data_IF_256877263771
#
_entry.id   IF_256877263771
#
_cell.length_a   1.000
_cell.length_b   1.000
_cell.length_c   1.000
_cell.angle_alpha   90.00
_cell.angle_beta   90.00
_cell.angle_gamma   90.00
#
_symmetry.space_group_name_H-M   'P 1'
#
loop_
_entity.id
_entity.type
_entity.pdbx_description
1 polymer ?
#
# COMPACT_ATOMS: atom_id res chain seq x y z
N UNK A 1 0.69 18.76 7.97
CA UNK A 1 1.03 17.22 7.55
C UNK A 1 1.00 16.60 6.05
N UNK A 2 1.68 16.15 5.69
CA UNK A 2 1.59 15.96 4.05
C UNK A 2 0.72 14.89 3.85
N UNK A 3 -0.05 15.05 2.43
CA UNK A 3 -0.71 14.67 1.75
C UNK A 3 -0.01 14.54 0.65
N UNK A 4 -0.03 12.99 0.51
CA UNK A 4 0.53 12.73 -1.61
C UNK A 4 -0.30 12.20 -2.43
N UNK A 5 -0.43 12.89 -3.25
CA UNK A 5 -1.47 12.33 -4.47
C UNK A 5 -0.35 11.28 -5.44
N UNK A 6 -1.46 10.51 -5.61
CA UNK A 6 -0.23 8.86 -6.10
C UNK A 6 -0.95 8.87 -7.24
N UNK A 7 -0.58 8.67 -8.76
CA UNK A 7 -0.79 8.34 -9.88
C UNK A 7 0.06 6.93 -10.00
N UNK A 8 -1.11 5.91 -10.28
CA UNK A 8 -0.65 4.80 -10.70
C UNK A 8 -0.42 4.44 -11.76
N UNK A 9 1.26 4.19 -13.04
CA UNK A 9 1.02 3.97 -14.23
C UNK A 9 1.66 2.49 -14.11
N UNK A 10 0.66 1.31 -14.68
CA UNK A 10 0.96 0.21 -14.59
C UNK A 10 2.29 -0.25 -15.91
N UNK A 11 3.05 -1.11 -14.50
CA UNK A 11 4.32 -1.78 -15.58
C UNK A 11 4.64 -2.72 -14.81
N UNK A 12 4.46 -3.96 -15.60
CA UNK A 12 4.03 -5.53 -14.85
C UNK A 12 5.92 -5.73 -14.26
N UNK A 13 5.86 -5.19 -12.69
CA UNK A 13 6.92 -6.06 -12.08
C UNK A 13 6.04 -7.71 -11.45
N UNK A 14 7.13 -8.59 -11.43
CA UNK A 14 6.88 -9.51 -10.60
C UNK A 14 7.54 -9.67 -9.09
N UNK A 15 6.74 -9.78 -8.23
CA UNK A 15 7.29 -10.48 -7.21
C UNK A 15 7.07 -11.83 -6.91
N UNK A 16 8.26 -12.51 -6.33
CA UNK A 16 8.52 -13.70 -6.00
C UNK A 16 8.80 -13.70 -4.76
N UNK A 17 8.21 -14.63 -4.07
CA UNK A 17 8.80 -14.69 -2.47
C UNK A 17 8.70 -16.12 -1.75
N UNK A 18 9.24 -16.16 -0.98
CA UNK A 18 9.08 -16.73 0.34
C UNK A 18 9.25 -16.79 1.60
N UNK A 19 8.61 -17.54 2.52
CA UNK A 19 8.43 -16.77 4.06
C UNK A 19 8.51 -17.92 5.15
N UNK A 20 9.70 -17.87 6.12
CA UNK A 20 9.75 -18.76 7.24
C UNK A 20 9.03 -17.97 8.45
N UNK A 21 8.80 -18.58 9.45
CA UNK A 21 8.61 -18.63 10.81
C UNK A 21 10.62 -18.34 11.22
N UNK A 22 10.76 -17.47 12.14
CA UNK A 22 11.76 -17.16 12.17
C UNK A 22 12.56 -17.29 13.80
N UNK A 23 12.75 -18.64 14.18
CA UNK A 23 13.37 -19.31 16.17
C UNK A 23 14.04 -18.50 16.75
N UNK A 24 14.85 -17.84 16.26
CA UNK A 24 16.41 -16.34 16.83
C UNK A 24 16.72 -15.66 16.04
N UNK A 25 15.51 -14.58 16.72
CA UNK A 25 15.81 -13.53 15.64
C UNK A 25 17.11 -13.03 15.60
N UNK A 26 18.06 -13.01 16.64
CA UNK A 26 19.52 -12.56 16.38
C UNK A 26 20.31 -13.47 15.91
N UNK A 27 20.47 -15.10 15.80
CA UNK A 27 21.23 -16.07 15.57
C UNK A 27 21.04 -16.00 13.67
N UNK A 28 19.21 -15.45 13.49
CA UNK A 28 18.92 -15.52 12.02
C UNK A 28 19.45 -14.14 11.11
N UNK A 29 19.19 -13.27 11.92
CA UNK A 29 20.03 -11.98 11.25
C UNK A 29 21.30 -11.95 11.11
N UNK A 30 21.83 -12.57 12.13
CA UNK A 30 23.93 -12.89 12.07
C UNK A 30 23.95 -13.25 10.83
N UNK A 31 23.55 -14.59 10.38
CA UNK A 31 23.68 -15.18 9.05
C UNK A 31 23.20 -14.29 7.88
N UNK A 32 22.00 -13.44 7.80
CA UNK A 32 21.93 -13.01 6.66
C UNK A 32 22.57 -11.77 6.63
N UNK A 33 23.25 -11.25 7.48
CA UNK A 33 24.05 -10.14 7.28
C UNK A 33 24.83 -10.57 6.93
N UNK A 34 26.05 -11.57 7.52
CA UNK A 34 26.84 -12.10 7.09
C UNK A 34 26.73 -12.44 5.53
N UNK A 35 25.59 -12.98 5.11
CA UNK A 35 25.25 -13.34 3.49
C UNK A 35 25.14 -12.23 2.36
N UNK A 36 25.27 -10.75 3.17
CA UNK A 36 25.46 -9.71 2.59
C UNK A 36 23.92 -9.20 2.80
N UNK A 37 22.94 -9.61 3.52
CA UNK A 37 22.24 -8.83 3.88
C UNK A 37 22.50 -7.64 4.47
N UNK A 38 21.61 -6.48 4.08
CA UNK A 38 20.94 -5.00 4.83
C UNK A 38 20.10 -4.89 5.22
N UNK A 39 20.03 -4.70 6.49
CA UNK A 39 18.64 -3.79 7.19
C UNK A 39 18.17 -2.45 6.44
N UNK A 40 17.29 -2.95 6.04
CA UNK A 40 16.18 -2.14 4.89
C UNK A 40 15.66 -0.83 6.12
N UNK A 41 14.89 -1.76 6.96
CA UNK A 41 13.96 -0.64 8.11
C UNK A 41 14.13 -1.85 9.68
N UNK A 42 13.94 -1.16 10.40
CA UNK A 42 13.64 -1.88 12.16
C UNK A 42 12.32 -1.08 12.47
N UNK A 43 11.26 -1.62 13.08
CA UNK A 43 10.76 -0.71 13.79
C UNK A 43 9.03 -1.61 13.37
N UNK A 44 7.86 -1.00 13.86
CA UNK A 44 6.74 -1.14 13.62
C UNK A 44 5.83 -1.14 12.74
N UNK A 45 5.66 -2.10 11.43
CA UNK A 45 4.50 -1.50 10.57
C UNK A 45 3.15 -2.31 10.82
N UNK A 46 2.33 -1.45 10.22
CA UNK A 46 0.95 -1.55 10.72
C UNK A 46 0.51 -1.71 9.41
N UNK A 47 -0.71 -2.67 8.87
CA UNK A 47 -0.74 -3.10 7.85
C UNK A 47 -2.95 -2.35 7.60
N UNK A 48 -2.91 -1.42 6.78
CA UNK A 48 -4.30 -1.56 6.45
C UNK A 48 -4.66 -2.42 5.02
N UNK A 49 -5.46 -3.03 4.93
CA UNK A 49 -5.74 -3.81 3.74
C UNK A 49 -7.43 -3.30 3.13
N UNK A 50 -7.49 -3.32 2.09
CA UNK A 50 -8.44 -2.86 0.89
C UNK A 50 -8.76 -3.73 0.52
N UNK A 51 -9.73 -4.41 0.65
CA UNK A 51 -10.45 -5.53 -0.43
C UNK A 51 -12.20 -5.12 -0.46
N UNK A 52 -12.38 -5.81 -1.92
CA UNK A 52 -13.73 -5.99 -2.02
C UNK A 52 -14.69 -7.21 -0.85
N UNK A 53 -15.58 -6.28 -0.48
CA UNK A 53 -16.28 -7.38 0.57
C UNK A 53 -17.09 -8.32 -0.12
N UNK A 54 -16.72 -8.76 -1.15
CA UNK A 54 -17.60 -10.22 -1.28
C UNK A 54 -16.47 -11.40 -1.75
N UNK A 55 -14.96 -11.18 -1.58
CA UNK A 55 -14.05 -12.03 -1.61
C UNK A 55 -12.84 -12.19 -1.09
N UNK A 56 -12.65 -11.96 0.30
CA UNK A 56 -11.06 -11.73 0.81
C UNK A 56 -10.37 -12.93 0.09
N UNK A 57 -10.86 -13.66 -0.33
CA UNK A 57 -9.51 -15.20 -0.65
C UNK A 57 -9.56 -15.64 -2.32
N UNK A 58 -10.33 -14.82 -2.54
CA UNK A 58 -10.53 -14.53 -4.49
C UNK A 58 -9.26 -15.24 -5.23
N UNK A 59 -7.88 -14.30 -4.70
CA UNK A 59 -6.90 -14.33 -5.50
C UNK A 59 -7.23 -12.77 -6.02
N UNK A 60 -8.32 -12.34 -6.14
CA UNK A 60 -8.70 -11.11 -6.68
C UNK A 60 -7.41 -9.58 -6.25
N UNK A 61 -7.03 -8.79 -7.12
CA UNK A 61 -6.38 -7.92 -6.68
C UNK A 61 -6.49 -7.03 -5.40
N UNK A 62 -5.29 -7.53 -4.87
CA UNK A 62 -5.50 -6.48 -2.86
C UNK A 62 -4.54 -5.04 -2.91
N UNK A 63 -5.19 -3.75 -2.37
CA UNK A 63 -4.58 -2.80 -2.20
C UNK A 63 -4.18 -2.59 -0.28
N UNK A 64 -3.27 -2.32 -0.10
CA UNK A 64 -2.42 -2.46 0.92
C UNK A 64 -1.88 -0.98 1.20
N UNK A 65 -2.34 -0.55 2.06
CA UNK A 65 -1.64 0.78 3.02
C UNK A 65 -0.98 0.33 3.90
N UNK A 66 0.40 0.27 3.90
CA UNK A 66 1.71 0.13 5.22
C UNK A 66 2.08 1.53 5.55
N UNK A 67 2.26 1.48 6.72
CA UNK A 67 2.64 2.76 7.54
C UNK A 67 3.57 1.96 8.02
N UNK A 68 5.34 2.40 8.25
CA UNK A 68 6.01 2.23 8.56
C UNK A 68 6.70 3.03 10.20
N UNK A 69 6.82 2.59 11.01
CA UNK A 69 6.83 3.50 12.39
C UNK A 69 8.39 3.62 13.23
N UNK A 70 9.30 4.06 13.19
CA UNK A 70 10.57 3.91 13.50
C UNK A 70 10.89 5.24 14.80
N UNK A 71 11.87 5.50 16.09
CA UNK A 71 11.83 6.61 16.05
C UNK A 71 12.03 7.69 15.91
N UNK A 72 12.64 7.91 14.10
CA UNK A 72 13.43 8.83 13.82
C UNK A 72 12.71 8.57 12.57
N UNK A 73 12.19 8.18 11.91
CA UNK A 73 11.38 7.67 11.02
C UNK A 73 10.78 7.21 10.31
N UNK A 74 9.82 7.53 9.60
CA UNK A 74 8.42 6.98 9.18
C UNK A 74 7.76 7.37 7.90
N UNK A 75 7.13 6.15 7.04
CA UNK A 75 6.96 6.57 5.92
C UNK A 75 5.42 5.97 6.03
N UNK A 76 5.12 5.86 4.88
CA UNK A 76 3.50 4.85 4.08
C UNK A 76 3.82 4.36 2.35
N UNK A 77 3.77 3.47 2.65
CA UNK A 77 3.80 2.44 1.11
C UNK A 77 2.63 1.87 0.77
N UNK A 78 2.07 2.76 -0.21
CA UNK A 78 0.49 2.27 -1.47
C UNK A 78 1.01 0.70 -2.19
N UNK A 79 0.44 -0.14 -2.35
CA UNK A 79 0.72 -1.43 -2.76
C UNK A 79 -0.04 -2.02 -3.45
N UNK A 80 -0.49 -2.05 -4.73
CA UNK A 80 -1.86 -3.06 -5.39
C UNK A 80 -0.94 -4.56 -5.55
N UNK A 81 -1.32 -5.01 -5.51
CA UNK A 81 -0.98 -6.99 -5.56
C UNK A 81 -1.91 -7.64 -6.31
N UNK A 82 -1.43 -8.03 -7.48
CA UNK A 82 -2.32 -8.85 -8.29
C UNK A 82 -2.97 -10.26 -7.95
N UNK A 83 -3.74 -10.63 -8.72
CA UNK A 83 -3.45 -12.40 -8.20
C UNK A 83 -2.39 -13.46 -8.44
N UNK A 84 -2.44 -13.75 -6.68
CA UNK A 84 -1.68 -15.23 -6.57
C UNK A 84 -1.30 -16.58 -7.42
N UNK A 85 -0.39 -16.86 -8.01
CA UNK A 85 0.06 -18.18 -8.52
C UNK A 85 1.05 -18.87 -7.89
N UNK A 86 1.21 -20.49 -8.10
CA UNK A 86 2.19 -20.73 -7.54
C UNK A 86 2.94 -21.21 -8.85
N UNK A 87 4.29 -21.21 -9.32
CA UNK A 87 5.41 -21.45 -10.04
C UNK A 87 6.43 -21.84 -9.16
N UNK A 88 6.76 -23.31 -9.57
CA UNK A 88 8.31 -23.88 -9.26
C UNK A 88 8.11 -23.94 -7.29
N UNK A 89 7.16 -23.58 -6.56
CA UNK A 89 6.80 -23.61 -5.26
C UNK A 89 7.19 -22.29 -4.60
N UNK A 90 7.18 -21.39 -6.03
CA UNK A 90 7.52 -19.70 -5.37
C UNK A 90 5.59 -19.45 -5.41
N UNK A 91 5.74 -18.17 -4.57
CA UNK A 91 4.44 -17.65 -4.85
C UNK A 91 4.95 -16.09 -5.18
N UNK A 92 4.32 -16.39 -6.59
CA UNK A 92 4.55 -15.06 -8.27
C UNK A 92 3.09 -14.43 -7.94
N UNK A 93 3.28 -12.88 -8.31
CA UNK A 93 1.84 -12.08 -8.46
C UNK A 93 2.68 -10.68 -9.02
N UNK A 94 1.60 -10.35 -9.77
CA UNK A 94 2.35 -8.46 -10.49
C UNK A 94 1.77 -7.64 -9.10
N UNK A 95 3.02 -6.80 -9.33
CA UNK A 95 2.97 -6.01 -7.76
C UNK A 95 3.13 -4.58 -8.55
N UNK A 96 2.73 -3.59 -7.84
CA UNK A 96 2.56 -2.08 -7.98
C UNK A 96 2.82 -1.56 -6.72
N UNK A 97 3.89 -0.89 -6.58
CA UNK A 97 4.37 -0.26 -5.12
C UNK A 97 4.98 1.18 -5.33
N UNK A 98 4.21 2.55 -4.47
CA UNK A 98 5.21 3.87 -4.32
C UNK A 98 5.08 3.72 -2.95
N UNK A 99 6.07 4.82 -2.54
CA UNK A 99 6.90 4.73 -1.39
C UNK A 99 6.58 6.48 -0.74
N UNK A 100 6.01 6.97 0.11
CA UNK A 100 5.37 8.73 0.07
C UNK A 100 6.12 8.38 1.28
N UNK A 101 6.71 9.66 2.05
CA UNK A 101 6.78 10.48 2.84
C UNK A 101 5.63 10.65 3.72
N UNK A 102 4.49 10.34 3.78
CA UNK A 102 3.02 11.00 4.42
C UNK A 102 2.56 10.16 5.35
N UNK A 103 1.75 10.32 6.34
CA UNK A 103 0.87 9.67 7.11
C UNK A 103 0.29 9.28 6.95
N UNK A 104 -0.95 9.90 5.60
CA UNK A 104 -2.11 9.63 4.62
C UNK A 104 -1.76 9.48 3.52
N UNK A 105 -2.02 8.97 2.53
CA UNK A 105 -2.48 8.88 1.68
C UNK A 105 -3.72 9.19 0.70
N UNK A 106 -3.63 10.47 -0.65
CA UNK A 106 -5.01 10.15 -1.06
C UNK A 106 -4.67 9.73 -2.51
N UNK A 107 -5.86 8.69 -2.23
CA UNK A 107 -5.91 8.17 -4.05
C UNK A 107 -6.79 8.77 -4.78
N UNK A 108 -6.42 9.38 -5.95
CA UNK A 108 -7.18 9.75 -7.18
C UNK A 108 -7.36 9.06 -8.10
N UNK A 109 -8.36 9.24 -8.50
CA UNK A 109 -8.84 8.25 -9.81
C UNK A 109 -9.48 9.05 -10.67
N UNK A 110 -8.69 9.34 -12.44
CA UNK A 110 -9.24 10.06 -13.13
C UNK A 110 -9.21 8.96 -14.62
N UNK A 111 -10.28 9.60 -15.69
CA UNK A 111 -10.20 8.56 -17.03
C UNK A 111 -11.98 9.16 -17.29
N UNK A 112 -12.43 8.54 -18.16
CA UNK A 112 -13.85 8.19 -18.26
C UNK A 112 -14.52 7.15 -17.45
N UNK A 113 -15.65 7.41 -17.69
CA UNK A 113 -16.66 7.32 -16.35
C UNK A 113 -16.45 5.15 -16.14
N UNK A 114 -16.26 4.66 -17.25
CA UNK A 114 -16.49 3.35 -17.19
C UNK A 114 -14.99 2.93 -16.68
N UNK A 115 -14.06 3.37 -16.87
CA UNK A 115 -12.49 3.07 -16.60
C UNK A 115 -12.39 3.66 -15.18
N UNK A 116 -13.10 4.72 -14.97
CA UNK A 116 -13.33 5.07 -13.47
C UNK A 116 -13.79 4.00 -12.40
N UNK A 117 -14.88 3.42 -12.78
CA UNK A 117 -15.31 2.53 -11.99
C UNK A 117 -14.80 0.82 -12.06
N UNK A 118 -14.19 0.91 -12.92
CA UNK A 118 -13.34 -0.14 -12.78
C UNK A 118 -12.11 0.00 -11.80
N UNK A 119 -11.50 1.30 -12.32
CA UNK A 119 -10.43 1.52 -11.29
C UNK A 119 -11.00 1.04 -9.91
N UNK A 120 -12.17 1.66 -9.12
CA UNK A 120 -12.41 2.10 -8.20
C UNK A 120 -12.82 0.54 -7.67
N UNK A 121 -13.24 -0.40 -8.60
CA UNK A 121 -13.82 -1.70 -8.21
C UNK A 121 -11.94 -2.33 -8.00
N UNK A 122 -10.93 -2.38 -8.57
CA UNK A 122 -9.61 -2.49 -8.45
C UNK A 122 -9.20 -2.48 -7.61
N UNK A 123 -8.97 -1.09 -7.08
CA UNK A 123 -8.11 -0.26 -5.53
C UNK A 123 -9.27 -1.47 -4.35
N UNK A 124 -10.25 -1.96 -4.06
CA UNK A 124 -11.01 -2.47 -3.48
C UNK A 124 -11.53 -1.68 -2.14
N UNK A 125 -11.41 -0.29 -2.17
CA UNK A 125 -12.06 1.03 -1.61
C UNK A 125 -13.70 0.89 -1.87
N UNK A 126 -14.38 0.93 -0.92
CA UNK A 126 -15.94 1.39 -1.17
C UNK A 126 -16.05 2.18 -1.95
N UNK A 127 -16.86 2.12 -3.61
CA UNK A 127 -17.62 3.55 -4.24
C UNK A 127 -17.85 4.42 -3.46
N UNK A 128 -18.37 4.53 -2.44
CA UNK A 128 -19.05 5.40 -1.30
C UNK A 128 -17.94 6.42 -0.66
N UNK A 129 -17.04 6.00 -0.71
CA UNK A 129 -15.45 6.87 0.30
C UNK A 129 -14.51 7.36 -1.53
N UNK A 130 -15.50 7.71 -2.26
CA UNK A 130 -15.00 8.12 -3.36
C UNK A 130 -16.14 9.33 -3.40
N UNK A 131 -15.63 10.43 -3.38
CA UNK A 131 -16.38 11.97 -3.91
C UNK A 131 -16.16 12.37 -4.56
N UNK A 132 -17.10 13.45 -5.38
CA UNK A 132 -16.47 14.56 -6.48
C UNK A 132 -16.96 16.05 -6.60
N UNK A 133 -16.64 16.08 -4.71
CA UNK A 133 -15.99 17.62 -3.90
C UNK A 133 -14.72 17.93 -4.45
N UNK A 134 -14.86 19.23 -4.70
CA UNK A 134 -13.80 19.84 -5.25
C UNK A 134 -12.64 19.39 -3.87
N UNK A 135 -11.76 19.50 -4.39
CA UNK A 135 -10.41 19.07 -3.58
C UNK A 135 -10.29 19.78 -2.19
N UNK A 136 -10.32 21.20 -2.33
CA UNK A 136 -9.96 22.18 -1.12
C UNK A 136 -11.41 21.80 0.04
N UNK A 137 -12.37 21.25 -0.49
CA UNK A 137 -13.56 21.30 0.28
C UNK A 137 -13.09 19.40 1.12
N UNK A 138 -12.61 18.77 0.05
CA UNK A 138 -12.30 17.31 0.67
C UNK A 138 -11.19 17.44 1.56
N UNK A 139 -10.30 18.41 1.40
CA UNK A 139 -9.25 18.91 2.63
C UNK A 139 -9.60 19.39 3.70
N UNK A 140 -10.57 20.30 3.93
CA UNK A 140 -11.31 20.95 5.12
C UNK A 140 -12.00 19.77 5.67
N UNK A 141 -12.32 18.82 5.26
CA UNK A 141 -13.22 18.04 5.63
C UNK A 141 -12.57 16.63 6.45
N UNK A 142 -11.52 16.45 5.75
CA UNK A 142 -10.19 15.45 6.03
C UNK A 142 -9.59 16.18 7.58
N UNK A 143 -9.12 17.72 7.59
CA UNK A 143 -8.79 18.65 8.34
C UNK A 143 -9.72 18.22 9.95
N UNK A 144 -10.59 18.90 9.70
CA UNK A 144 -12.24 18.59 10.41
C UNK A 144 -12.13 17.06 10.93
N UNK A 145 -11.89 16.13 10.29
CA UNK A 145 -11.99 14.72 11.42
C UNK A 145 -10.79 14.20 11.70
N UNK A 146 -9.71 14.89 11.38
CA UNK A 146 -8.11 14.49 12.08
C UNK A 146 -7.73 15.18 12.63
N UNK A 147 -8.23 16.17 13.20
CA UNK A 147 -7.64 17.95 13.27
C UNK A 147 -6.13 18.10 13.30
N UNK A 148 -5.90 17.52 11.97
CA UNK A 148 -4.67 17.90 11.31
C UNK A 148 -4.48 18.54 9.68
N UNK A 149 -3.64 19.63 9.86
CA UNK A 149 -3.78 20.32 8.87
C UNK A 149 -3.29 19.51 7.40
N UNK A 150 -3.88 19.79 6.54
CA UNK A 150 -2.94 19.19 5.48
C UNK A 150 -2.53 20.27 4.94
N UNK A 151 -1.08 19.75 4.09
CA UNK A 151 -0.49 20.25 2.73
C UNK A 151 -0.67 19.06 1.74
N UNK A 152 -0.82 19.19 0.42
CA UNK A 152 -0.62 19.33 -0.67
C UNK A 152 0.54 19.54 -1.42
N UNK A 153 1.56 18.47 -1.61
CA UNK A 153 2.34 19.06 -2.37
C UNK A 153 2.37 18.55 -4.04
#
# INVERSE_FOLDING_TARGET
>A
MRLSSVFIKMAPMHEVELKSVVDDLRLRRGYVERAGGRLRFAGTMVDRYYTLGTRPDSGAGRMRVRTYWAPSEGWTELTWKGSARLERGYKVREELDTREIAWYVLVEVEGAPEAIEHAIQATGIPREQFTAEPLKEFLRRFEARTSTKALLE
#
